data_IF_568780244562
#
_entry.id   IF_568780244562
#
_cell.length_a   1.000
_cell.length_b   1.000
_cell.length_c   1.000
_cell.angle_alpha   90.00
_cell.angle_beta   90.00
_cell.angle_gamma   90.00
#
_symmetry.space_group_name_H-M   'P 1'
#
loop_
_entity.id
_entity.type
_entity.pdbx_description
1 polymer ?
#
# COMPACT_ATOMS: atom_id res chain seq x y z
N UNK A 1 -5.08 30.77 11.39
CA UNK A 1 -4.20 31.33 12.42
C UNK A 1 -5.57 31.62 13.68
N UNK A 2 -4.96 31.32 14.67
CA UNK A 2 -5.17 31.91 15.60
C UNK A 2 -4.83 33.52 16.16
N UNK A 3 -5.77 34.45 16.35
CA UNK A 3 -5.36 35.89 16.33
C UNK A 3 -5.64 36.27 17.13
N UNK A 4 -4.60 36.24 18.38
CA UNK A 4 -4.75 36.88 19.71
C UNK A 4 -3.34 37.86 20.21
N UNK A 5 -3.56 38.82 20.14
CA UNK A 5 -1.88 39.32 20.58
C UNK A 5 -1.78 39.26 22.13
N UNK A 6 -2.92 39.20 22.85
CA UNK A 6 -2.18 38.31 24.60
C UNK A 6 -1.82 37.52 24.48
N UNK A 7 -0.64 37.32 25.71
CA UNK A 7 0.32 36.23 25.98
C UNK A 7 -0.94 35.24 26.70
N UNK A 8 -0.75 34.16 25.91
CA UNK A 8 -1.60 33.11 26.52
C UNK A 8 -1.00 32.24 27.55
N UNK A 9 -1.47 33.20 28.93
CA UNK A 9 -1.45 32.35 30.25
C UNK A 9 -1.75 31.25 31.25
N UNK A 10 -1.18 30.09 31.74
CA UNK A 10 -1.58 28.38 31.89
C UNK A 10 -1.29 27.51 30.95
N UNK A 11 -2.09 26.68 30.91
CA UNK A 11 -1.77 25.06 29.84
C UNK A 11 -3.17 25.48 28.96
N UNK A 12 -2.84 25.14 27.55
CA UNK A 12 -3.63 25.15 26.16
C UNK A 12 -3.70 23.89 25.49
N UNK A 13 -4.48 23.37 25.22
CA UNK A 13 -4.83 22.33 24.40
C UNK A 13 -5.09 22.98 22.75
N UNK A 14 -4.92 22.31 22.05
CA UNK A 14 -5.80 22.46 20.12
C UNK A 14 -6.43 21.09 20.42
N UNK A 15 -7.68 21.56 20.30
CA UNK A 15 -8.42 20.53 19.57
C UNK A 15 -8.76 20.87 18.26
N UNK A 16 -8.59 19.56 17.35
CA UNK A 16 -9.16 19.58 16.05
C UNK A 16 -10.47 19.04 15.65
N UNK A 17 -11.63 19.69 15.15
CA UNK A 17 -12.67 19.58 14.93
C UNK A 17 -12.79 18.49 13.42
N UNK A 18 -13.63 18.23 13.08
CA UNK A 18 -13.91 17.90 11.82
C UNK A 18 -14.88 17.49 11.47
N UNK A 19 -16.02 18.19 10.42
CA UNK A 19 -17.13 17.53 9.88
C UNK A 19 -17.38 17.66 8.09
N UNK A 20 -18.27 16.88 8.25
CA UNK A 20 -18.76 16.67 6.36
C UNK A 20 -19.08 17.86 5.97
N UNK A 21 -18.65 18.36 5.10
CA UNK A 21 -19.23 19.89 4.13
C UNK A 21 -20.82 19.61 4.00
N UNK A 22 -21.66 18.52 4.03
CA UNK A 22 -22.46 18.57 3.60
C UNK A 22 -23.62 18.71 5.11
N UNK A 23 -22.87 18.67 5.87
CA UNK A 23 -23.71 18.51 7.54
C UNK A 23 -24.46 20.13 8.04
N UNK A 24 -24.46 21.13 6.54
CA UNK A 24 -24.89 22.48 6.52
C UNK A 24 -24.62 23.76 8.09
N UNK A 25 -24.34 24.52 7.76
CA UNK A 25 -23.68 25.48 8.45
C UNK A 25 -24.55 25.59 10.00
N UNK A 26 -25.99 25.12 9.75
CA UNK A 26 -26.33 25.39 11.34
C UNK A 26 -26.08 24.50 12.43
N UNK A 27 -25.49 23.15 12.12
CA UNK A 27 -24.80 22.42 13.15
C UNK A 27 -22.77 22.47 13.29
N UNK A 28 -22.52 23.63 12.41
CA UNK A 28 -20.74 23.48 12.62
C UNK A 28 -20.33 24.14 13.90
N UNK A 29 -20.91 24.68 14.86
CA UNK A 29 -20.25 25.08 16.15
C UNK A 29 -19.72 23.79 16.83
N UNK A 30 -18.76 24.71 17.00
CA UNK A 30 -17.67 23.22 17.99
C UNK A 30 -17.62 23.34 19.55
N UNK A 31 -18.58 24.28 19.69
CA UNK A 31 -18.55 25.01 21.68
C UNK A 31 -20.47 24.50 21.76
N UNK A 32 -20.72 24.95 23.22
CA UNK A 32 -22.14 25.37 23.50
C UNK A 32 -22.17 26.76 23.60
N UNK A 33 -23.16 26.95 24.19
CA UNK A 33 -23.76 28.07 24.81
C UNK A 33 -22.62 28.98 26.17
N UNK A 34 -22.45 27.96 27.00
CA UNK A 34 -21.81 28.64 28.04
C UNK A 34 -19.83 28.46 27.55
N UNK A 35 -19.75 28.29 26.57
CA UNK A 35 -18.30 28.69 25.75
C UNK A 35 -17.38 26.93 25.91
N UNK A 36 -17.72 25.96 26.43
CA UNK A 36 -17.48 25.06 26.71
C UNK A 36 -16.92 23.95 25.29
N UNK A 37 -16.51 23.34 24.92
CA UNK A 37 -16.03 22.53 23.89
C UNK A 37 -16.72 21.55 23.84
N UNK A 38 -17.37 21.11 22.59
CA UNK A 38 -17.84 20.08 22.32
C UNK A 38 -16.65 18.62 22.75
N UNK A 39 -17.99 18.13 23.61
CA UNK A 39 -17.52 16.72 23.63
C UNK A 39 -17.63 15.60 22.31
N UNK A 40 -18.11 15.86 21.34
CA UNK A 40 -18.96 15.06 20.26
C UNK A 40 -17.93 14.14 19.55
N UNK A 41 -18.44 12.43 19.52
CA UNK A 41 -17.20 11.73 19.43
C UNK A 41 -17.72 10.95 17.69
N UNK A 42 -16.36 10.46 16.85
CA UNK A 42 -16.77 10.29 15.17
C UNK A 42 -18.17 9.67 15.62
N UNK A 43 -18.38 8.60 16.15
CA UNK A 43 -19.57 7.71 15.76
C UNK A 43 -20.88 8.45 16.50
N UNK A 44 -21.08 9.55 17.45
CA UNK A 44 -22.17 10.35 18.09
C UNK A 44 -22.36 10.71 16.76
N UNK A 45 -21.58 11.69 15.69
CA UNK A 45 -21.90 12.69 14.65
C UNK A 45 -22.07 11.80 13.54
N UNK A 46 -21.85 10.37 13.11
CA UNK A 46 -21.67 9.40 12.01
C UNK A 46 -21.04 9.92 11.26
N UNK A 47 -19.79 10.03 11.70
CA UNK A 47 -18.41 10.63 11.19
C UNK A 47 -18.37 11.87 10.50
N UNK A 48 -19.00 12.81 11.34
CA UNK A 48 -19.26 14.03 10.89
C UNK A 48 -20.20 14.66 10.14
N UNK A 49 -21.17 13.96 10.23
CA UNK A 49 -22.36 14.19 8.74
C UNK A 49 -23.41 15.08 10.01
N UNK A 50 -23.66 14.72 11.13
CA UNK A 50 -24.77 15.28 11.69
C UNK A 50 -23.99 16.71 12.73
N UNK A 51 -23.28 16.70 12.61
CA UNK A 51 -22.27 18.06 13.12
C UNK A 51 -20.95 17.46 13.45
N UNK A 52 -19.95 18.13 13.95
CA UNK A 52 -18.67 18.32 14.07
C UNK A 52 -18.00 17.03 15.45
N UNK A 53 -17.16 16.43 14.77
CA UNK A 53 -16.81 16.05 16.35
C UNK A 53 -15.38 16.18 16.64
N UNK A 54 -14.54 15.83 17.99
CA UNK A 54 -13.13 16.00 18.16
C UNK A 54 -12.46 15.08 17.65
N UNK A 55 -11.54 14.83 16.61
CA UNK A 55 -10.80 14.06 15.92
C UNK A 55 -9.36 13.90 16.69
N UNK A 56 -8.81 15.22 17.45
CA UNK A 56 -7.82 14.84 17.95
C UNK A 56 -7.84 16.11 19.14
N UNK A 57 -6.70 16.15 20.14
CA UNK A 57 -6.14 17.09 21.02
C UNK A 57 -4.84 16.88 21.23
N UNK A 58 -4.28 17.76 21.36
CA UNK A 58 -2.88 18.18 21.65
C UNK A 58 -2.36 18.91 22.37
N UNK A 59 -1.34 19.12 23.19
CA UNK A 59 -0.37 20.26 23.48
C UNK A 59 -0.16 21.10 22.66
N UNK A 60 -0.49 22.58 23.03
CA UNK A 60 0.43 23.76 22.48
C UNK A 60 1.59 23.72 22.77
N UNK A 61 2.37 23.22 21.46
CA UNK A 61 4.24 23.30 21.64
C UNK A 61 4.45 25.07 21.58
N UNK A 62 5.83 26.32 22.26
CA UNK A 62 6.09 26.77 21.80
C UNK A 62 6.61 26.64 20.32
N UNK A 63 6.72 27.84 19.76
CA UNK A 63 7.88 27.98 18.29
C UNK A 63 9.17 27.35 18.71
N UNK A 64 9.39 28.23 19.75
CA UNK A 64 11.40 27.98 20.01
C UNK A 64 11.48 26.80 20.29
N UNK A 65 10.41 25.57 20.67
CA UNK A 65 10.66 24.14 20.70
C UNK A 65 10.68 23.12 19.51
N UNK A 66 10.31 23.53 18.42
CA UNK A 66 10.17 23.10 17.83
C UNK A 66 11.37 22.59 16.73
N UNK A 67 11.63 21.19 16.43
CA UNK A 67 12.61 20.70 15.61
C UNK A 67 12.37 21.85 14.02
N UNK A 68 13.98 21.88 13.66
CA UNK A 68 14.16 22.59 12.60
C UNK A 68 13.71 21.50 11.42
N UNK A 69 13.24 21.94 10.53
CA UNK A 69 12.78 21.89 9.27
C UNK A 69 13.80 20.84 8.45
N UNK A 70 15.24 21.91 8.59
CA UNK A 70 16.41 21.57 7.53
C UNK A 70 16.86 20.01 7.82
N UNK A 71 16.36 19.51 8.92
CA UNK A 71 16.80 18.33 9.00
C UNK A 71 16.06 16.96 8.36
N UNK A 72 15.07 17.33 7.88
CA UNK A 72 13.74 16.60 7.31
C UNK A 72 14.70 15.72 6.08
N UNK A 73 15.52 16.74 5.19
CA UNK A 73 16.45 15.40 4.46
C UNK A 73 16.98 14.32 4.86
N UNK A 74 17.36 14.24 6.85
CA UNK A 74 17.78 13.25 7.02
C UNK A 74 17.15 11.89 7.43
N UNK A 75 16.74 11.18 6.66
CA UNK A 75 15.29 9.78 6.38
C UNK A 75 15.44 9.38 8.00
N UNK A 76 16.33 9.38 8.44
CA UNK A 76 16.62 9.00 10.41
C UNK A 76 15.99 9.67 11.23
N UNK A 77 15.66 11.41 10.98
CA UNK A 77 15.01 12.09 11.59
C UNK A 77 13.69 12.64 11.43
N UNK A 78 13.37 12.04 9.93
CA UNK A 78 12.54 12.88 9.12
C UNK A 78 11.20 12.45 9.93
N UNK A 79 10.56 11.17 10.57
CA UNK A 79 9.75 10.82 11.14
C UNK A 79 9.43 11.50 12.63
N UNK A 80 10.12 11.52 13.34
CA UNK A 80 10.59 12.41 14.80
C UNK A 80 9.94 14.01 14.70
N UNK A 81 11.10 14.58 13.14
CA UNK A 81 10.80 16.03 12.81
C UNK A 81 9.35 16.11 12.12
N UNK A 82 8.49 15.45 11.42
CA UNK A 82 7.37 15.39 10.72
C UNK A 82 6.56 15.14 11.44
N UNK A 83 6.42 13.96 12.72
CA UNK A 83 5.82 14.05 14.04
C UNK A 83 5.45 15.25 15.24
N UNK A 84 6.16 16.33 14.54
CA UNK A 84 6.44 17.70 15.89
C UNK A 84 5.35 18.68 14.58
N UNK A 85 5.00 18.24 13.57
CA UNK A 85 4.60 19.06 12.61
C UNK A 85 3.08 19.07 11.92
N UNK A 86 3.30 17.67 11.68
CA UNK A 86 2.00 17.04 11.14
C UNK A 86 0.94 16.50 11.89
N UNK A 87 -0.27 16.70 11.65
CA UNK A 87 -1.33 16.44 12.57
C UNK A 87 -2.58 15.35 11.61
N UNK A 88 -2.74 14.46 11.91
CA UNK A 88 -2.79 13.30 11.23
C UNK A 88 -4.82 12.93 11.43
N UNK A 89 -5.10 12.89 10.73
CA UNK A 89 -6.96 13.07 10.69
C UNK A 89 -6.95 11.06 10.12
N UNK A 90 -7.62 10.45 10.46
CA UNK A 90 -8.07 9.02 9.75
C UNK A 90 -7.42 8.21 9.66
N UNK A 91 -5.85 8.27 10.82
CA UNK A 91 -4.85 7.45 11.10
C UNK A 91 -4.99 5.88 12.04
N UNK A 92 -6.14 6.30 12.84
CA UNK A 92 -6.58 5.30 13.60
C UNK A 92 -7.73 4.16 13.39
N UNK A 93 -7.32 2.89 12.65
CA UNK A 93 -8.64 2.07 12.47
C UNK A 93 -8.95 1.15 13.79
N UNK A 94 -8.04 0.93 14.61
CA UNK A 94 -8.21 -0.26 15.33
C UNK A 94 -9.61 0.94 16.65
N UNK A 95 -9.84 1.78 16.48
CA UNK A 95 -10.64 2.56 17.76
C UNK A 95 -12.06 2.38 17.42
N UNK A 96 -12.40 1.81 16.41
CA UNK A 96 -13.77 1.76 15.67
C UNK A 96 -14.33 0.00 16.34
N UNK A 97 -12.93 -1.08 17.01
CA UNK A 97 -13.13 -2.00 16.46
C UNK A 97 -12.82 -2.72 18.32
N UNK A 98 -11.85 -2.36 18.82
CA UNK A 98 -11.33 -2.13 19.95
C UNK A 98 -12.06 -1.64 21.46
N UNK A 99 -13.40 -2.38 21.75
CA UNK A 99 -14.16 -1.46 22.76
C UNK A 99 -13.37 -1.28 24.46
N UNK A 100 -12.04 -1.50 24.00
CA UNK A 100 -11.03 -1.27 25.44
C UNK A 100 -10.23 0.08 24.94
N UNK A 101 -10.96 0.94 23.51
CA UNK A 101 -9.61 1.71 22.97
C UNK A 101 -9.79 3.18 23.84
N UNK A 102 -8.42 3.65 24.93
CA UNK A 102 -8.28 4.69 25.20
C UNK A 102 -8.10 6.06 24.44
N UNK A 103 -8.86 6.89 24.26
CA UNK A 103 -8.77 7.98 23.73
C UNK A 103 -9.47 8.42 22.83
N UNK A 104 -9.24 9.74 21.62
CA UNK A 104 -10.21 10.26 20.95
C UNK A 104 -9.98 9.43 19.59
N UNK A 105 -11.06 8.44 19.47
CA UNK A 105 -11.18 7.75 18.12
C UNK A 105 -11.11 8.60 17.04
N UNK A 106 -10.14 8.60 15.93
CA UNK A 106 -9.79 8.96 14.79
C UNK A 106 -9.17 8.12 13.55
N UNK A 107 -10.70 7.46 13.24
CA UNK A 107 -10.88 6.27 12.35
C UNK A 107 -10.76 7.20 10.44
N UNK A 108 -10.18 5.96 10.05
CA UNK A 108 -10.42 6.19 8.45
C UNK A 108 -11.52 7.38 7.93
N UNK A 109 -11.33 8.25 7.44
CA UNK A 109 -12.58 9.10 6.33
C UNK A 109 -13.23 8.32 5.52
N UNK A 110 -14.09 8.69 5.14
CA UNK A 110 -15.27 8.25 4.25
C UNK A 110 -14.56 8.27 2.88
N UNK A 111 -14.48 7.56 1.94
CA UNK A 111 -13.88 7.69 0.38
C UNK A 111 -14.97 8.84 -0.42
N UNK A 112 -14.41 9.27 -1.10
CA UNK A 112 -15.24 10.29 -1.90
C UNK A 112 -16.08 11.27 -1.02
N UNK A 113 -15.60 11.58 0.22
CA UNK A 113 -16.40 12.14 0.95
C UNK A 113 -15.73 14.06 1.06
N UNK A 114 -16.42 14.79 1.08
CA UNK A 114 -15.80 15.84 1.42
C UNK A 114 -15.85 16.81 2.50
N UNK A 115 -14.72 16.62 3.75
CA UNK A 115 -14.63 17.61 4.89
C UNK A 115 -14.22 18.73 4.97
N UNK A 116 -14.50 19.58 6.41
CA UNK A 116 -13.79 20.84 7.08
C UNK A 116 -13.09 20.66 7.84
N UNK A 117 -12.25 21.59 8.40
CA UNK A 117 -11.31 20.93 9.61
C UNK A 117 -11.27 22.70 10.57
N UNK A 118 -11.41 22.45 11.02
CA UNK A 118 -11.33 23.79 12.61
C UNK A 118 -10.44 23.69 13.79
N UNK A 119 -9.74 24.34 13.49
CA UNK A 119 -8.79 24.10 15.21
C UNK A 119 -9.26 25.15 16.20
N UNK A 120 -9.44 24.47 17.51
CA UNK A 120 -9.75 25.40 18.54
C UNK A 120 -9.11 25.30 19.65
N UNK A 121 -8.36 26.73 20.35
CA UNK A 121 -7.60 26.44 21.70
C UNK A 121 -8.78 26.57 22.52
N UNK A 122 -8.37 25.60 23.77
CA UNK A 122 -8.68 25.65 24.72
C UNK A 122 -7.72 25.83 25.93
N UNK A 123 -8.41 26.80 27.04
CA UNK A 123 -7.92 26.85 28.11
C UNK A 123 -8.32 25.63 29.68
N UNK A 124 -7.22 25.12 29.49
CA UNK A 124 -7.32 24.02 30.67
C UNK A 124 -7.45 23.98 32.00
N UNK A 125 -7.45 25.07 32.35
CA UNK A 125 -7.71 25.79 33.86
C UNK A 125 -9.03 25.77 33.66
N UNK A 126 -9.72 26.88 32.97
CA UNK A 126 -11.26 27.39 32.55
C UNK A 126 -11.92 26.13 32.32
N UNK A 127 -11.19 25.19 31.38
CA UNK A 127 -12.37 24.34 30.42
C UNK A 127 -12.99 25.26 29.37
N UNK A 128 -12.84 26.37 29.38
CA UNK A 128 -13.55 27.10 27.98
C UNK A 128 -12.69 27.07 26.58
N UNK A 129 -13.00 27.41 25.87
CA UNK A 129 -12.86 27.91 24.62
C UNK A 129 -11.92 29.51 24.81
N UNK A 130 -11.03 29.43 24.02
CA UNK A 130 -10.44 30.87 24.01
C UNK A 130 -10.58 31.58 22.54
N UNK A 131 -10.12 30.78 21.96
CA UNK A 131 -9.66 31.10 20.32
C UNK A 131 -10.06 29.40 19.32
N UNK A 132 -10.22 30.08 18.32
CA UNK A 132 -11.02 29.33 17.22
C UNK A 132 -10.60 29.64 15.88
N UNK A 133 -10.22 29.05 14.37
CA UNK A 133 -9.94 29.24 13.49
C UNK A 133 -11.13 29.36 12.65
N UNK A 134 -11.20 29.85 11.31
CA UNK A 134 -12.49 29.48 10.14
C UNK A 134 -12.38 28.37 10.28
N UNK A 135 -13.48 27.85 9.75
CA UNK A 135 -13.28 25.98 8.62
C UNK A 135 -12.77 26.11 8.19
N UNK A 136 -11.98 25.30 7.92
CA UNK A 136 -10.99 25.41 6.65
C UNK A 136 -12.04 25.21 4.88
N UNK A 137 -11.74 25.41 3.77
CA UNK A 137 -11.89 25.20 2.41
C UNK A 137 -12.59 23.09 2.67
N UNK A 138 -13.60 23.20 1.97
CA UNK A 138 -13.85 21.55 1.74
C UNK A 138 -12.35 20.89 0.85
N UNK A 139 -12.22 19.37 2.07
CA UNK A 139 -11.17 18.49 1.24
C UNK A 139 -11.72 17.10 1.06
N UNK A 140 -11.76 17.17 -0.13
CA UNK A 140 -12.34 15.81 -1.03
C UNK A 140 -11.64 14.44 -0.60
N UNK A 141 -11.75 13.42 0.18
CA UNK A 141 -11.21 12.65 0.50
C UNK A 141 -11.42 11.71 -1.07
N UNK A 142 -10.13 10.54 -1.70
CA UNK A 142 -9.70 10.19 -2.48
C UNK A 142 -10.98 9.18 -2.78
N UNK A 143 -11.79 8.89 -4.12
CA UNK A 143 -11.92 7.25 -4.38
C UNK A 143 -11.46 6.39 -4.58
N UNK A 144 -11.12 5.35 -3.57
CA UNK A 144 -10.64 4.25 -3.47
C UNK A 144 -10.59 3.19 -4.81
N UNK A 145 -10.21 2.81 -5.87
CA UNK A 145 -10.12 2.09 -6.90
C UNK A 145 -10.05 0.59 -6.12
N UNK A 146 -11.28 0.13 -6.42
CA UNK A 146 -11.65 -1.64 -6.03
C UNK A 146 -9.71 -2.06 -6.29
N UNK A 147 -9.46 -2.88 -5.51
CA UNK A 147 -8.09 -3.61 -6.11
C UNK A 147 -8.54 -4.66 -7.28
N UNK A 148 -9.81 -5.30 -7.50
CA UNK A 148 -10.11 -5.94 -8.39
C UNK A 148 -10.00 -5.10 -9.83
N UNK A 149 -10.52 -3.74 -9.80
CA UNK A 149 -10.45 -2.83 -11.22
C UNK A 149 -9.43 -2.51 -11.49
N UNK A 150 -8.34 -2.75 -10.45
CA UNK A 150 -6.66 -2.12 -10.72
C UNK A 150 -6.55 -2.92 -11.74
N UNK A 151 -6.23 -2.58 -13.17
CA UNK A 151 -5.38 -3.45 -14.12
C UNK A 151 -3.92 -3.83 -13.86
N UNK A 152 -3.38 -4.44 -13.31
CA UNK A 152 -2.09 -5.09 -13.06
C UNK A 152 -1.61 -5.16 -14.44
N UNK A 153 -1.99 -4.86 -15.78
CA UNK A 153 -1.21 -5.22 -17.03
C UNK A 153 0.26 -4.30 -17.29
N UNK A 154 1.59 -5.30 -17.06
CA UNK A 154 1.63 -5.99 -17.90
C UNK A 154 2.40 -7.64 -17.09
N UNK A 155 2.21 -7.06 -15.76
CA UNK A 155 2.91 -7.84 -15.10
C UNK A 155 1.69 -9.60 -14.23
N UNK A 156 0.70 -9.28 -14.58
CA UNK A 156 0.17 -10.02 -14.20
C UNK A 156 -0.14 -11.44 -15.55
N UNK A 157 0.26 -11.62 -16.80
CA UNK A 157 0.81 -12.85 -17.45
C UNK A 157 2.12 -12.18 -18.40
N UNK A 158 2.82 -13.10 -18.30
CA UNK A 158 3.91 -13.89 -18.97
C UNK A 158 5.32 -12.93 -19.10
N UNK A 159 6.12 -12.61 -17.67
CA UNK A 159 6.98 -12.56 -17.50
C UNK A 159 7.84 -13.51 -18.03
N UNK A 160 6.92 -14.66 -18.12
CA UNK A 160 7.88 -15.91 -18.34
C UNK A 160 7.68 -16.03 -20.26
N UNK A 161 6.90 -15.81 -20.73
CA UNK A 161 6.81 -15.63 -22.33
C UNK A 161 8.04 -14.54 -22.71
N UNK A 162 7.92 -13.44 -22.60
CA UNK A 162 9.37 -12.55 -22.57
C UNK A 162 10.92 -12.80 -22.07
N UNK A 163 10.89 -13.92 -21.27
CA UNK A 163 12.26 -14.67 -20.55
C UNK A 163 11.97 -15.69 -22.13
N UNK A 164 11.03 -16.25 -22.58
CA UNK A 164 11.13 -17.87 -23.58
C UNK A 164 11.35 -17.12 -24.87
N UNK A 165 10.54 -15.94 -25.06
CA UNK A 165 10.96 -15.64 -26.27
C UNK A 165 11.64 -15.22 -26.72
N UNK A 166 12.85 -14.01 -25.46
CA UNK A 166 14.52 -13.72 -25.84
C UNK A 166 15.25 -14.81 -25.54
N UNK A 167 15.02 -16.22 -24.98
CA UNK A 167 15.73 -17.66 -25.50
C UNK A 167 15.70 -17.59 -26.64
N UNK A 168 14.48 -17.81 -26.87
CA UNK A 168 14.59 -18.42 -28.18
C UNK A 168 14.59 -17.98 -29.32
N UNK A 169 14.74 -16.77 -29.39
CA UNK A 169 15.21 -15.81 -30.36
C UNK A 169 16.96 -15.37 -30.25
N UNK A 170 17.47 -15.34 -29.32
CA UNK A 170 19.00 -15.59 -29.23
C UNK A 170 19.76 -16.48 -29.51
N UNK A 171 19.38 -17.75 -28.90
CA UNK A 171 19.54 -19.23 -29.46
C UNK A 171 20.07 -19.34 -30.56
N UNK A 172 19.26 -19.14 -32.35
CA UNK A 172 20.01 -19.24 -33.13
C UNK A 172 20.95 -18.29 -33.49
N UNK A 173 21.38 -16.94 -33.22
CA UNK A 173 22.38 -16.23 -33.26
C UNK A 173 23.69 -16.90 -32.59
N UNK A 174 23.06 -17.79 -31.33
CA UNK A 174 24.68 -18.25 -30.62
C UNK A 174 24.95 -19.34 -31.41
N UNK A 175 24.29 -20.14 -32.01
CA UNK A 175 23.97 -21.50 -32.93
C UNK A 175 25.09 -21.02 -33.97
N UNK A 176 24.91 -19.74 -34.54
CA UNK A 176 25.55 -19.83 -35.72
C UNK A 176 26.76 -18.98 -35.65
N UNK A 177 27.20 -18.61 -34.58
CA UNK A 177 28.64 -17.86 -33.98
C UNK A 177 29.43 -19.09 -33.95
N UNK A 178 28.81 -20.16 -33.06
CA UNK A 178 29.64 -21.30 -32.85
C UNK A 178 29.31 -22.13 -34.29
N UNK A 179 29.16 -22.33 -34.99
CA UNK A 179 28.99 -22.80 -36.59
C UNK A 179 30.05 -21.81 -37.45
N UNK A 180 29.90 -20.92 -37.34
CA UNK A 180 31.27 -20.35 -38.19
C UNK A 180 32.34 -20.41 -37.69
N UNK A 181 32.36 -20.16 -35.84
CA UNK A 181 33.59 -20.69 -35.13
C UNK A 181 34.43 -21.79 -35.25
N UNK A 182 33.31 -23.29 -35.57
CA UNK A 182 33.68 -24.24 -36.25
C UNK A 182 34.28 -24.53 -37.48
N UNK A 183 33.81 -23.82 -38.20
CA UNK A 183 34.68 -23.92 -39.96
C UNK A 183 36.12 -23.06 -39.63
N UNK A 184 35.91 -21.82 -39.21
CA UNK A 184 36.92 -21.09 -39.25
C UNK A 184 38.03 -22.17 -38.45
N UNK A 185 37.92 -22.70 -36.88
CA UNK A 185 38.75 -23.96 -36.10
C UNK A 185 39.69 -25.21 -37.35
N UNK A 186 38.26 -25.81 -38.09
CA UNK A 186 38.57 -26.74 -39.01
C UNK A 186 39.25 -26.06 -39.93
N UNK A 187 39.43 -25.22 -41.04
CA UNK A 187 40.26 -24.26 -41.71
C UNK A 187 41.59 -24.33 -41.19
N UNK A 188 41.69 -24.27 -40.16
CA UNK A 188 42.90 -23.62 -39.22
C UNK A 188 43.48 -24.73 -38.99
N UNK A 189 43.16 -25.88 -38.45
CA UNK A 189 43.25 -27.40 -38.20
C UNK A 189 43.92 -28.20 -39.34
N UNK A 190 43.13 -28.07 -40.63
CA UNK A 190 43.92 -28.55 -42.04
C UNK A 190 44.92 -28.04 -42.57
N UNK A 191 45.49 -26.62 -41.66
CA UNK A 191 46.53 -25.82 -42.22
C UNK A 191 47.42 -26.30 -41.35
N UNK A 192 47.71 -27.53 -40.39
CA UNK A 192 48.31 -27.51 -39.40
C UNK A 192 48.92 -28.97 -39.13
N UNK A 193 48.44 -30.14 -39.79
CA UNK A 193 48.19 -30.92 -40.11
C UNK A 193 49.33 -32.20 -41.21
N UNK A 194 50.62 -31.63 -40.92
CA UNK A 194 51.29 -32.61 -41.89
C UNK A 194 52.05 -33.62 -40.60
N UNK A 195 51.48 -34.36 -40.28
CA UNK A 195 51.46 -36.11 -39.29
C UNK A 195 50.97 -37.24 -38.89
N UNK A 196 50.77 -38.20 -39.88
CA UNK A 196 50.83 -39.75 -39.58
C UNK A 196 49.26 -39.74 -38.57
N UNK A 197 49.04 -40.50 -39.86
CA UNK A 197 47.52 -41.05 -39.06
C UNK A 197 47.42 -42.89 -39.24
N UNK A 198 47.49 -43.47 -38.02
CA UNK A 198 48.09 -44.35 -37.66
C UNK A 198 46.33 -45.05 -36.93
N UNK A 199 45.64 -45.85 -37.48
CA UNK A 199 44.51 -46.27 -36.85
C UNK A 199 44.59 -48.01 -36.07
N UNK A 200 43.97 -47.81 -34.89
CA UNK A 200 44.40 -49.18 -34.67
C UNK A 200 42.43 -49.50 -34.28
N UNK A 201 41.92 -50.74 -34.73
CA UNK A 201 40.83 -51.21 -34.51
C UNK A 201 40.52 -52.21 -33.66
N UNK A 202 40.00 -52.56 -32.79
CA UNK A 202 40.05 -54.06 -32.43
C UNK A 202 38.21 -53.48 -31.76
N UNK A 203 37.20 -54.58 -32.53
CA UNK A 203 36.13 -54.94 -31.84
C UNK A 203 35.95 -56.43 -31.43
N UNK A 204 35.25 -56.22 -29.78
CA UNK A 204 35.11 -57.69 -29.63
C UNK A 204 33.54 -57.45 -29.44
N UNK A 205 32.76 -58.68 -28.86
CA UNK A 205 31.61 -58.76 -29.08
C UNK A 205 31.00 -58.49 -27.63
N UNK A 206 29.31 -58.89 -27.87
CA UNK A 206 28.59 -58.51 -27.04
C UNK A 206 27.73 -59.76 -26.82
N UNK A 207 27.24 -60.56 -25.77
CA UNK A 207 26.26 -61.62 -25.78
C UNK A 207 25.69 -61.25 -23.98
N UNK A 208 24.71 -61.41 -23.82
CA UNK A 208 23.21 -61.80 -23.19
C UNK A 208 22.47 -62.71 -23.23
N UNK A 209 20.88 -63.40 -22.40
CA UNK A 209 21.33 -62.16 -21.03
C UNK A 209 20.48 -63.37 -19.93
N UNK A 210 20.05 -62.74 -18.70
CA UNK A 210 18.81 -62.59 -18.04
C UNK A 210 18.83 -63.47 -16.40
N UNK A 211 18.71 -62.45 -15.20
CA UNK A 211 17.80 -63.64 -14.17
C UNK A 211 17.58 -62.21 -13.49
N UNK A 212 16.38 -61.44 -12.90
CA UNK A 212 15.13 -61.92 -12.15
C UNK A 212 15.63 -60.98 -11.04
N UNK A 213 15.34 -60.50 -10.36
CA UNK A 213 15.10 -59.94 -8.45
C UNK A 213 14.50 -58.85 -8.48
N UNK A 214 13.25 -58.57 -8.09
CA UNK A 214 12.77 -57.33 -7.35
C UNK A 214 13.21 -55.75 -7.22
N UNK A 215 12.97 -54.75 -7.46
CA UNK A 215 12.36 -53.80 -6.34
C UNK A 215 10.76 -53.26 -7.12
N UNK A 216 9.79 -53.20 -6.23
CA UNK A 216 8.46 -52.95 -6.34
C UNK A 216 9.05 -51.40 -5.32
N UNK A 217 8.73 -49.85 -5.68
CA UNK A 217 8.23 -49.15 -5.23
C UNK A 217 7.34 -48.27 -5.98
N UNK A 218 5.92 -48.15 -5.73
CA UNK A 218 5.10 -47.06 -6.66
C UNK A 218 5.24 -45.75 -6.23
N UNK A 219 4.97 -44.97 -7.33
CA UNK A 219 4.02 -43.66 -7.16
C UNK A 219 4.00 -43.04 -8.07
N UNK A 220 2.99 -42.93 -9.24
CA UNK A 220 2.86 -41.86 -9.86
C UNK A 220 1.43 -41.50 -10.05
N UNK A 221 1.48 -40.25 -9.58
CA UNK A 221 0.48 -39.22 -9.81
C UNK A 221 -0.13 -38.94 -10.65
N UNK A 222 -1.40 -39.66 -11.05
CA UNK A 222 -2.07 -38.95 -12.62
C UNK A 222 -3.05 -37.82 -11.91
N UNK A 223 -2.84 -36.58 -12.07
CA UNK A 223 -3.62 -35.40 -12.29
C UNK A 223 -4.58 -35.68 -13.25
N UNK A 224 -5.84 -35.51 -13.40
CA UNK A 224 -6.86 -35.64 -13.71
C UNK A 224 -7.37 -34.05 -13.61
N UNK A 225 -8.11 -32.80 -14.58
CA UNK A 225 -8.36 -31.91 -13.84
C UNK A 225 -9.91 -32.38 -14.34
N UNK A 226 -11.01 -31.42 -13.77
CA UNK A 226 -11.95 -31.80 -14.24
C UNK A 226 -12.62 -30.44 -15.51
N UNK A 227 -13.22 -30.88 -16.53
CA UNK A 227 -14.05 -29.93 -17.68
C UNK A 227 -15.14 -29.04 -17.06
N UNK A 228 -14.99 -28.02 -17.85
CA UNK A 228 -15.76 -26.80 -18.31
C UNK A 228 -17.28 -27.17 -18.87
N UNK A 229 -18.63 -27.07 -18.51
CA UNK A 229 -19.96 -26.30 -18.78
C UNK A 229 -20.45 -25.70 -17.59
N UNK A 230 -21.30 -24.71 -18.01
CA UNK A 230 -21.67 -23.56 -19.48
C UNK A 230 -23.06 -23.18 -18.31
N UNK A 231 -22.60 -21.61 -18.91
CA UNK A 231 -23.85 -20.09 -18.53
C UNK A 231 -25.15 -20.04 -17.47
N UNK A 232 -25.07 -19.42 -16.70
CA UNK A 232 -25.98 -18.76 -16.04
C UNK A 232 -27.44 -18.36 -17.01
N UNK A 233 -28.82 -18.42 -16.11
CA UNK A 233 -29.06 -17.08 -16.07
C UNK A 233 -29.46 -16.81 -14.72
N UNK A 234 -28.62 -15.74 -13.55
CA UNK A 234 -29.63 -15.16 -12.62
C UNK A 234 -30.63 -14.38 -12.73
N UNK A 235 -31.97 -15.31 -11.74
CA UNK A 235 -32.92 -14.59 -11.71
C UNK A 235 -33.21 -13.61 -10.52
N UNK A 236 -33.45 -12.03 -11.29
CA UNK A 236 -33.34 -11.31 -10.64
C UNK A 236 -35.33 -10.82 -9.86
N UNK A 237 -35.11 -10.69 -8.36
CA UNK A 237 -36.48 -10.62 -7.78
C UNK A 237 -35.86 -9.05 -6.95
N UNK A 238 -36.49 -7.71 -7.53
CA UNK A 238 -36.81 -6.68 -6.82
C UNK A 238 -38.13 -6.92 -6.07
N UNK A 239 -38.70 -6.26 -4.89
CA UNK A 239 -39.39 -5.18 -4.26
C UNK A 239 -40.60 -6.68 -4.18
N UNK A 240 -41.67 -6.20 -2.65
CA UNK A 240 -42.06 -4.87 -2.09
C UNK A 240 -41.17 -5.44 -0.34
#
# INVERSE_FOLDING_TARGET
MFDSSEALTGTHQVYLYVLVDSAGSRNASVQDSAKTPLGSTFLQTEGGRTGPYKAMAFDLIPCSDLPSLDAVGDVSQASQILNAYLVRVGANRTCLWDPNFQGLCNPPLSAATEYRFKYVLVNMSTGLVEDQTLWSDPIRTNQLTPYSAIDTWPGRRSGGMIVITSILGSLPFFLLVGFAGAIVLSLVDTGSSDGEMTHDSQITQEAVPKSLGDSESSYTSVNRGPPLDRTEPYSSKLQD
#
